data_IF_371738351411
#
_entry.id   IF_371738351411
#
_cell.length_a   1.000
_cell.length_b   1.000
_cell.length_c   1.000
_cell.angle_alpha   90.00
_cell.angle_beta   90.00
_cell.angle_gamma   90.00
#
_symmetry.space_group_name_H-M   'P 1'
#
loop_
_entity.id
_entity.type
_entity.pdbx_description
1 polymer ?
#
# COMPACT_ATOMS: atom_id res chain seq x y z
N UNK A 1 12.60 -12.17 -1.89
CA UNK A 1 11.24 -11.38 -2.55
C UNK A 1 11.74 -9.93 -2.73
N UNK A 2 11.07 -8.90 -3.79
CA UNK A 2 11.23 -7.84 -3.58
C UNK A 2 9.93 -6.99 -3.36
N UNK A 3 10.01 -5.99 -2.21
CA UNK A 3 9.01 -5.60 -1.26
C UNK A 3 8.25 -4.29 -2.67
N UNK A 4 7.05 -4.47 -2.55
CA UNK A 4 6.44 -3.77 -3.27
C UNK A 4 5.36 -2.20 -3.00
N UNK A 5 5.04 -1.13 -3.47
CA UNK A 5 4.42 -0.20 -2.63
C UNK A 5 3.42 0.43 -4.23
N UNK A 6 1.99 0.34 -3.94
CA UNK A 6 1.44 1.69 -4.68
C UNK A 6 1.85 2.81 -4.26
N UNK A 7 1.71 3.99 -5.13
CA UNK A 7 2.00 5.55 -5.05
C UNK A 7 0.79 5.81 -3.62
N UNK A 8 -0.04 5.13 -3.87
CA UNK A 8 -0.84 5.80 -2.97
C UNK A 8 -0.18 5.62 -1.18
N UNK A 9 -0.19 3.90 -0.97
CA UNK A 9 0.15 3.41 0.21
C UNK A 9 1.50 4.42 0.52
N UNK A 10 2.52 5.00 -0.56
CA UNK A 10 3.87 5.40 0.02
C UNK A 10 3.28 7.14 -0.03
N UNK A 11 2.14 7.66 -0.34
CA UNK A 11 1.55 8.85 0.01
C UNK A 11 1.07 8.91 1.70
N UNK A 12 0.11 7.66 1.66
CA UNK A 12 -0.23 7.81 3.02
C UNK A 12 0.50 7.72 3.95
N UNK A 13 2.16 7.06 4.20
CA UNK A 13 2.89 6.98 4.94
C UNK A 13 3.85 8.09 4.69
N UNK A 14 3.89 8.79 3.74
CA UNK A 14 4.04 10.59 4.00
C UNK A 14 3.43 11.13 4.56
N UNK A 15 1.87 11.15 4.11
CA UNK A 15 1.09 11.76 5.31
C UNK A 15 1.00 11.82 6.83
N UNK A 16 1.06 10.06 7.29
CA UNK A 16 1.68 10.01 8.44
C UNK A 16 2.80 10.60 9.55
N UNK A 17 4.16 10.57 8.08
CA UNK A 17 5.32 11.42 8.66
C UNK A 17 4.44 12.82 8.90
N UNK A 18 3.88 13.29 8.16
CA UNK A 18 3.70 14.79 8.09
C UNK A 18 2.97 15.18 9.30
N UNK A 19 2.12 14.56 9.53
CA UNK A 19 1.19 14.34 10.65
C UNK A 19 2.15 14.45 11.99
N UNK A 20 2.86 13.16 12.20
CA UNK A 20 3.13 12.87 13.55
C UNK A 20 4.92 13.71 13.80
N UNK A 21 5.36 13.93 12.72
CA UNK A 21 6.92 14.24 12.75
C UNK A 21 7.64 15.86 11.73
N UNK A 22 6.29 16.67 11.38
CA UNK A 22 6.15 17.76 10.45
C UNK A 22 6.81 17.73 9.01
N UNK A 23 6.94 18.58 7.95
CA UNK A 23 6.69 18.11 7.01
C UNK A 23 8.03 17.83 6.33
N UNK A 24 9.30 18.46 7.32
CA UNK A 24 10.42 18.78 6.69
C UNK A 24 11.07 17.08 6.79
N UNK A 25 10.77 16.28 7.75
CA UNK A 25 11.04 15.02 8.07
C UNK A 25 9.94 13.85 6.81
N UNK A 26 8.91 13.99 6.74
CA UNK A 26 8.36 13.74 5.28
C UNK A 26 9.06 14.01 4.33
N UNK A 27 9.25 15.24 3.92
CA UNK A 27 9.82 15.63 2.71
C UNK A 27 11.45 15.04 2.24
N UNK A 28 11.79 14.81 3.66
CA UNK A 28 13.14 14.03 3.62
C UNK A 28 13.21 12.69 3.45
N UNK A 29 12.79 11.85 3.83
CA UNK A 29 11.67 10.25 3.94
C UNK A 29 10.84 10.46 2.25
N UNK A 30 10.63 11.16 1.65
CA UNK A 30 10.20 10.75 0.58
C UNK A 30 11.19 11.36 -0.28
N UNK A 31 12.11 12.38 -0.60
CA UNK A 31 13.14 12.39 -1.07
C UNK A 31 14.23 11.27 -1.33
N UNK A 32 14.51 10.80 -0.16
CA UNK A 32 15.73 9.48 0.16
C UNK A 32 14.92 7.97 0.14
N UNK A 33 13.81 7.78 0.57
CA UNK A 33 13.39 6.28 0.65
C UNK A 33 12.46 6.29 -0.76
N UNK A 34 12.10 6.81 -1.09
CA UNK A 34 11.37 6.45 -2.32
C UNK A 34 11.79 7.02 -3.39
N UNK A 35 12.13 8.48 -3.23
CA UNK A 35 12.67 8.54 -5.07
C UNK A 35 14.32 7.87 -4.72
N UNK A 36 15.13 7.84 -3.68
CA UNK A 36 16.63 8.21 -3.43
C UNK A 36 17.02 6.08 -3.62
N UNK A 37 16.19 5.70 -3.37
CA UNK A 37 16.28 4.42 -3.79
C UNK A 37 16.31 3.85 -2.03
N UNK A 38 16.84 4.12 -1.34
CA UNK A 38 17.33 3.88 -0.11
C UNK A 38 16.76 2.89 0.38
N UNK A 39 15.16 2.33 0.44
CA UNK A 39 14.89 1.18 0.81
C UNK A 39 14.26 0.34 -0.48
N UNK A 40 14.84 -1.20 -0.41
CA UNK A 40 14.71 -1.93 -1.72
C UNK A 40 13.06 -2.45 -2.13
N UNK A 41 12.51 -1.00 -2.17
CA UNK A 41 10.99 -1.46 -2.33
C UNK A 41 10.74 -0.73 -3.95
N UNK A 42 9.98 -1.47 -4.37
CA UNK A 42 9.58 -0.99 -6.11
C UNK A 42 8.37 -0.57 -5.79
N UNK A 43 7.90 1.03 -6.19
CA UNK A 43 7.08 2.12 -6.26
C UNK A 43 6.14 1.53 -7.82
N UNK A 44 4.93 1.48 -6.99
CA UNK A 44 3.82 1.61 -8.49
C UNK A 44 3.10 2.32 -8.79
N UNK A 45 3.09 3.33 -9.57
CA UNK A 45 2.05 4.92 -10.18
C UNK A 45 0.58 3.62 -10.19
N UNK A 46 -0.53 4.63 -9.18
CA UNK A 46 -1.99 4.21 -9.59
C UNK A 46 -2.27 4.86 -11.00
N UNK A 47 -2.03 3.63 -11.72
CA UNK A 47 -2.42 3.83 -13.27
C UNK A 47 -4.20 3.72 -13.34
N UNK A 48 -5.40 4.07 -13.86
CA UNK A 48 -6.23 3.88 -13.85
C UNK A 48 -7.10 2.24 -14.12
N UNK A 49 -5.88 1.34 -14.91
CA UNK A 49 -6.27 0.27 -14.36
C UNK A 49 -6.10 0.04 -12.71
N UNK A 50 -5.45 0.48 -12.05
CA UNK A 50 -4.91 -0.14 -10.53
C UNK A 50 -6.18 0.94 -10.08
N UNK A 51 -6.44 1.88 -10.10
CA UNK A 51 -7.46 2.71 -9.49
C UNK A 51 -8.98 1.77 -9.57
N UNK A 52 -9.41 1.39 -11.23
CA UNK A 52 -10.56 0.90 -11.08
C UNK A 52 -10.47 -0.64 -10.20
N UNK A 53 -8.98 -1.35 -10.34
CA UNK A 53 -9.24 -2.43 -9.62
C UNK A 53 -9.31 -2.32 -7.80
N UNK A 54 -8.94 -1.29 -7.46
CA UNK A 54 -9.12 -0.92 -6.32
C UNK A 54 -10.62 -0.34 -5.79
N UNK A 55 -10.87 0.61 -6.88
CA UNK A 55 -12.97 0.88 -6.70
C UNK A 55 -13.38 -0.31 -6.27
N UNK A 56 -12.88 -1.76 -7.25
CA UNK A 56 -14.10 -2.77 -7.49
C UNK A 56 -13.43 -3.75 -6.20
N UNK A 57 -12.46 -3.88 -5.46
CA UNK A 57 -12.07 -4.29 -3.94
C UNK A 57 -12.85 -3.24 -3.01
N UNK A 58 -12.74 -1.87 -3.37
CA UNK A 58 -13.55 -1.02 -2.14
C UNK A 58 -14.65 -1.40 -2.09
N UNK A 59 -15.91 -1.13 -3.43
CA UNK A 59 -16.95 -1.19 -3.24
C UNK A 59 -17.23 -2.87 -2.94
N UNK A 60 -16.35 -4.10 -2.79
CA UNK A 60 -16.47 -5.28 -2.80
C UNK A 60 -16.62 -5.63 -1.28
N UNK A 61 -15.56 -4.82 -0.78
CA UNK A 61 -15.50 -5.64 0.95
C UNK A 61 -15.37 -4.40 2.06
N UNK A 62 -15.82 -3.11 1.76
CA UNK A 62 -16.19 -1.68 2.44
C UNK A 62 -14.60 -1.01 2.62
N UNK A 63 -13.72 -1.60 2.44
CA UNK A 63 -11.96 -1.33 3.02
C UNK A 63 -11.96 0.51 2.97
N UNK A 64 -11.13 0.87 2.91
CA UNK A 64 -10.24 1.66 3.13
C UNK A 64 -9.59 2.21 1.34
N UNK A 65 -9.34 3.38 0.87
CA UNK A 65 -8.62 3.17 -0.82
C UNK A 65 -7.30 2.72 -0.75
N UNK A 66 -6.72 2.73 -0.03
CA UNK A 66 -5.45 2.42 0.77
C UNK A 66 -5.26 0.98 1.01
N UNK A 67 -5.85 0.79 1.80
CA UNK A 67 -6.25 -0.84 1.83
C UNK A 67 -6.31 -1.61 0.68
N UNK A 68 -7.26 -1.18 -0.61
CA UNK A 68 -7.86 -1.77 -2.08
C UNK A 68 -6.81 -1.46 -2.92
N UNK A 69 -6.00 -0.78 -2.59
CA UNK A 69 -4.67 -0.13 -3.03
C UNK A 69 -3.70 -1.62 -3.07
N UNK A 70 -3.60 -1.93 -1.67
CA UNK A 70 -2.16 -2.75 -1.43
C UNK A 70 -2.63 -3.88 -1.83
N UNK A 71 -4.14 -4.44 -1.75
CA UNK A 71 -4.65 -5.73 -1.88
C UNK A 71 -4.96 -5.81 -3.67
N UNK A 72 -5.22 -4.77 -4.30
CA UNK A 72 -4.74 -4.82 -5.84
C UNK A 72 -3.83 -4.76 -6.36
N UNK A 73 -2.40 -4.46 -5.68
CA UNK A 73 -1.62 -4.26 -5.77
C UNK A 73 -0.72 -6.27 -5.46
N UNK A 74 -0.65 -6.49 -3.99
CA UNK A 74 -0.50 -8.04 -3.98
C UNK A 74 -1.25 -8.62 -4.98
N UNK A 75 -2.38 -8.81 -5.32
CA UNK A 75 -3.10 -9.59 -6.31
C UNK A 75 -2.57 -9.51 -7.89
N UNK A 76 -1.88 -8.48 -8.34
CA UNK A 76 -1.35 -8.11 -9.52
C UNK A 76 0.16 -8.51 -9.62
N UNK A 77 0.61 -8.92 -8.42
CA UNK A 77 1.91 -9.16 -8.58
C UNK A 77 2.07 -10.60 -7.99
N UNK A 78 1.39 -10.85 -7.49
CA UNK A 78 0.56 -12.55 -6.85
C UNK A 78 2.03 -12.76 -5.44
N UNK A 79 2.05 -11.14 -4.88
CA UNK A 79 2.93 -11.62 -3.78
C UNK A 79 1.83 -11.53 -2.31
N UNK A 80 2.25 -11.97 -1.73
CA UNK A 80 2.04 -11.76 -0.25
C UNK A 80 1.45 -10.47 0.23
N UNK A 81 0.36 -9.72 0.82
CA UNK A 81 -0.02 -8.59 1.55
C UNK A 81 0.45 -9.12 2.84
N UNK A 82 2.00 -7.53 3.15
CA UNK A 82 2.22 -7.60 4.33
C UNK A 82 1.29 -6.44 4.96
N UNK A 83 1.02 -7.10 6.23
CA UNK A 83 0.26 -6.11 7.16
C UNK A 83 -0.03 -6.31 8.70
N UNK A 84 -0.38 -5.52 9.69
CA UNK A 84 -0.77 -5.86 10.77
C UNK A 84 -2.70 -5.26 11.14
N UNK A 85 -3.14 -4.84 10.04
CA UNK A 85 -4.47 -4.48 9.78
C UNK A 85 -5.09 -5.63 10.76
N UNK A 86 -5.94 -5.00 11.10
CA UNK A 86 -6.98 -6.80 11.40
C UNK A 86 -8.33 -6.48 10.49
N UNK A 87 -8.32 -5.32 10.51
CA UNK A 87 -10.13 -4.63 9.40
C UNK A 87 -9.57 -5.77 7.79
N UNK A 88 -8.46 -5.98 7.33
CA UNK A 88 -8.27 -6.09 5.97
C UNK A 88 -7.96 -7.51 6.03
N UNK A 89 -8.17 -8.52 6.65
CA UNK A 89 -7.76 -9.40 7.03
C UNK A 89 -8.89 -10.77 6.32
N UNK A 90 -10.52 -10.24 6.67
CA UNK A 90 -11.65 -11.35 5.99
C UNK A 90 -11.16 -11.05 4.74
N UNK A 91 -11.35 -9.68 4.21
CA UNK A 91 -11.55 -9.50 2.59
C UNK A 91 -10.32 -10.10 1.95
N UNK A 92 -9.45 -9.98 2.28
CA UNK A 92 -7.86 -10.63 1.83
C UNK A 92 -8.16 -11.77 1.61
N UNK A 93 -8.60 -12.53 2.49
CA UNK A 93 -9.21 -13.94 2.59
C UNK A 93 -9.72 -14.28 1.46
N UNK A 94 -10.67 -13.78 1.56
CA UNK A 94 -12.30 -14.04 0.49
C UNK A 94 -11.33 -13.36 -1.14
N UNK A 95 -10.94 -12.39 -0.83
CA UNK A 95 -10.03 -12.13 -2.17
C UNK A 95 -8.87 -13.23 -2.79
N UNK A 96 -8.12 -13.80 -2.31
CA UNK A 96 -7.69 -14.72 -2.27
C UNK A 96 -5.79 -14.68 -2.28
N UNK A 97 -6.10 -13.03 -1.64
CA UNK A 97 -4.80 -12.56 -1.16
C UNK A 97 -4.07 -13.39 -0.33
N UNK A 98 -2.54 -13.68 -0.26
CA UNK A 98 -1.85 -14.65 0.51
C UNK A 98 -1.17 -13.50 1.50
N UNK A 99 -1.60 -14.08 2.86
CA UNK A 99 -1.26 -12.78 4.29
C UNK A 99 0.43 -13.08 4.41
N UNK A 100 0.88 -11.95 4.91
CA UNK A 100 2.15 -11.82 5.95
C UNK A 100 1.64 -11.03 6.84
N UNK A 101 1.75 -11.40 8.17
CA UNK A 101 1.27 -10.71 9.32
C UNK A 101 2.24 -10.21 9.97
N UNK A 102 1.85 -8.97 10.05
CA UNK A 102 3.03 -8.43 11.25
C UNK A 102 2.33 -8.05 12.95
N UNK A 103 2.59 -9.18 13.29
CA UNK A 103 2.25 -8.65 15.00
C UNK A 103 0.74 -9.08 15.37
#
# INVERSE_FOLDING_TARGET
>A
MQASWSSINAGEVYYQLARRRGQEFADGFWRTAVLGGLLPLRLYSATEARVLQAARLKARFGIAYGDAFAMGLALELRQPLVTGDSEIRDAAQEAGVALEWLG
#
